data_IF_464980021086
#
_entry.id   IF_464980021086
#
_cell.length_a   1.000
_cell.length_b   1.000
_cell.length_c   1.000
_cell.angle_alpha   90.00
_cell.angle_beta   90.00
_cell.angle_gamma   90.00
#
_symmetry.space_group_name_H-M   'P 1'
#
loop_
_entity.id
_entity.type
_entity.pdbx_description
1 polymer ?
#
# COMPACT_ATOMS: atom_id res chain seq x y z
N UNK A 1 28.61 16.27 -12.99
CA UNK A 1 28.88 16.13 -11.72
C UNK A 1 27.48 16.16 -11.25
N UNK A 2 26.74 17.13 -11.56
CA UNK A 2 25.19 16.86 -10.43
C UNK A 2 24.43 15.24 -10.61
N UNK A 3 24.69 15.15 -12.72
CA UNK A 3 23.95 14.36 -12.13
C UNK A 3 24.08 12.50 -11.67
N UNK A 4 25.50 12.37 -11.14
CA UNK A 4 25.80 11.34 -10.78
C UNK A 4 25.40 11.42 -8.88
N UNK A 5 25.31 12.88 -8.70
CA UNK A 5 24.95 13.17 -7.18
C UNK A 5 23.52 13.20 -7.05
N UNK A 6 22.59 13.36 -7.79
CA UNK A 6 21.59 13.21 -7.93
C UNK A 6 21.58 11.55 -8.01
N UNK A 7 22.13 10.82 -8.57
CA UNK A 7 21.71 9.56 -8.59
C UNK A 7 21.89 8.77 -7.62
N UNK A 8 23.08 9.59 -7.01
CA UNK A 8 23.19 8.74 -5.54
C UNK A 8 22.60 8.96 -4.58
N UNK A 9 22.11 10.03 -4.02
CA UNK A 9 20.85 10.33 -3.51
C UNK A 9 19.83 9.80 -3.45
N UNK A 10 19.27 9.56 -4.55
CA UNK A 10 18.56 8.98 -5.51
C UNK A 10 18.41 7.24 -4.35
N UNK A 11 19.62 6.43 -5.19
CA UNK A 11 19.64 5.07 -4.69
C UNK A 11 20.02 4.92 -2.97
N UNK A 12 20.16 6.17 -2.24
CA UNK A 12 19.94 5.73 -0.61
C UNK A 12 18.91 6.02 0.26
N UNK A 13 18.13 7.20 -0.90
CA UNK A 13 16.52 7.52 -0.66
C UNK A 13 15.92 5.97 -0.70
N UNK A 14 16.00 4.93 -1.93
CA UNK A 14 16.00 3.81 -2.09
C UNK A 14 16.37 2.91 -1.26
N UNK A 15 17.51 2.67 -0.53
CA UNK A 15 17.60 1.95 -0.01
C UNK A 15 17.18 2.07 1.82
N UNK A 16 16.56 3.46 1.91
CA UNK A 16 15.83 3.65 3.13
C UNK A 16 14.17 3.51 2.98
N UNK A 17 13.64 3.05 1.65
CA UNK A 17 12.76 2.62 1.85
C UNK A 17 12.50 0.83 2.31
N UNK A 18 13.81 0.37 2.31
CA UNK A 18 13.95 -1.15 2.45
C UNK A 18 14.65 -0.98 4.23
N UNK A 19 14.64 0.17 4.95
CA UNK A 19 15.22 0.27 6.11
C UNK A 19 14.59 -0.71 7.24
N UNK A 20 15.10 -1.69 7.97
CA UNK A 20 13.71 -2.40 9.30
C UNK A 20 13.48 -0.97 10.35
N UNK A 21 13.85 0.44 10.26
CA UNK A 21 13.28 0.88 10.88
C UNK A 21 11.95 2.09 10.58
N UNK A 22 10.90 1.55 11.16
CA UNK A 22 9.76 1.56 10.74
C UNK A 22 9.36 2.83 10.65
N UNK A 23 9.64 3.83 11.28
CA UNK A 23 9.72 5.74 11.88
C UNK A 23 10.45 6.25 10.57
N UNK A 24 11.37 5.68 9.68
CA UNK A 24 12.46 6.21 8.76
C UNK A 24 11.56 5.55 7.54
N UNK A 25 11.30 4.30 7.74
CA UNK A 25 10.57 4.12 6.14
C UNK A 25 9.16 4.81 5.72
N UNK A 26 8.53 4.67 7.03
CA UNK A 26 7.17 5.87 6.85
C UNK A 26 7.73 7.09 6.40
N UNK A 27 8.64 7.93 7.11
CA UNK A 27 9.13 9.12 6.78
C UNK A 27 9.18 9.50 5.45
N UNK A 28 10.11 8.40 4.77
CA UNK A 28 10.81 8.02 3.62
C UNK A 28 8.96 7.69 2.18
N UNK A 29 8.54 6.94 2.56
CA UNK A 29 6.96 6.66 2.32
C UNK A 29 6.19 8.17 1.96
N UNK A 30 5.87 8.46 3.02
CA UNK A 30 5.65 9.99 2.83
C UNK A 30 6.19 11.27 2.16
N UNK A 31 7.25 11.01 2.08
CA UNK A 31 8.40 11.92 0.80
C UNK A 31 8.24 11.33 -0.20
N UNK A 32 8.31 10.20 -0.86
CA UNK A 32 8.08 9.64 -2.26
C UNK A 32 6.36 9.94 -2.70
N UNK A 33 5.19 9.86 -1.54
CA UNK A 33 4.01 9.64 -1.86
C UNK A 33 3.59 11.76 -1.71
N UNK A 34 4.33 13.00 -1.62
CA UNK A 34 4.21 13.96 -1.77
C UNK A 34 3.67 13.58 -3.41
N UNK A 35 3.30 15.11 -3.83
CA UNK A 35 2.48 15.80 -4.82
C UNK A 35 3.11 15.99 -5.98
N UNK A 36 4.82 16.30 -4.95
CA UNK A 36 5.99 17.05 -6.29
C UNK A 36 6.34 15.59 -6.73
N UNK A 37 6.69 14.62 -5.77
CA UNK A 37 7.28 13.32 -6.80
C UNK A 37 6.48 12.26 -6.83
N UNK A 38 4.93 12.04 -6.59
CA UNK A 38 4.09 11.19 -7.23
C UNK A 38 2.93 12.01 -7.67
N UNK A 39 2.30 11.76 -9.19
CA UNK A 39 1.31 12.29 -9.62
C UNK A 39 -0.16 11.73 -9.10
N UNK A 40 -0.92 12.74 -9.03
CA UNK A 40 -2.39 12.16 -8.44
C UNK A 40 -2.80 11.09 -9.15
N UNK A 41 -2.85 11.40 -10.56
CA UNK A 41 -3.28 10.07 -11.44
C UNK A 41 -2.84 8.91 -11.43
N UNK A 42 -3.85 7.86 -11.45
CA UNK A 42 -3.28 6.41 -10.45
C UNK A 42 -2.45 5.92 -11.58
N UNK A 43 -3.04 5.74 -13.10
CA UNK A 43 -1.79 5.64 -14.17
C UNK A 43 -0.76 6.23 -13.99
N UNK A 44 -0.28 7.43 -14.28
CA UNK A 44 1.02 8.19 -14.49
C UNK A 44 1.47 8.09 -13.13
N UNK A 45 1.15 7.81 -12.19
CA UNK A 45 1.92 7.49 -10.76
C UNK A 45 2.19 5.91 -10.97
N UNK A 46 1.23 4.98 -11.76
CA UNK A 46 1.79 3.71 -12.24
C UNK A 46 3.39 3.74 -13.10
N UNK A 47 3.12 4.53 -13.91
CA UNK A 47 4.34 4.44 -15.24
C UNK A 47 5.67 5.30 -14.40
N UNK A 48 5.44 6.19 -13.25
CA UNK A 48 6.39 7.11 -12.65
C UNK A 48 6.77 5.93 -11.84
N UNK A 49 6.60 4.79 -10.88
CA UNK A 49 7.11 3.96 -10.01
C UNK A 49 7.67 3.07 -11.23
N UNK A 50 7.15 2.39 -12.12
CA UNK A 50 8.55 1.38 -13.01
C UNK A 50 9.16 2.15 -13.67
N UNK A 51 9.23 3.29 -14.15
CA UNK A 51 10.46 4.07 -14.96
C UNK A 51 11.23 4.68 -13.86
N UNK A 52 10.71 5.62 -12.46
CA UNK A 52 11.66 6.36 -11.66
C UNK A 52 12.19 5.90 -10.74
N UNK A 53 11.20 4.70 -9.56
CA UNK A 53 11.16 3.86 -8.50
C UNK A 53 12.33 2.94 -9.22
N UNK A 54 12.24 2.02 -9.57
CA UNK A 54 12.90 1.16 -9.88
C UNK A 54 14.59 1.01 -9.35
N UNK A 55 14.79 0.09 -8.62
CA UNK A 55 16.08 0.18 -8.57
C UNK A 55 16.53 -1.42 -7.92
N UNK A 56 17.67 -2.22 -8.67
CA UNK A 56 18.30 -3.76 -8.30
C UNK A 56 18.58 -3.84 -7.20
N UNK A 57 19.11 -2.60 -5.74
CA UNK A 57 18.98 -3.20 -4.78
C UNK A 57 18.01 -3.47 -4.21
N UNK A 58 16.44 -2.59 -4.36
CA UNK A 58 15.75 -2.31 -3.65
C UNK A 58 14.77 -3.72 -4.28
N UNK A 59 14.83 -4.52 -5.45
CA UNK A 59 14.06 -5.09 -6.16
C UNK A 59 12.96 -5.93 -5.67
N UNK A 60 13.76 -6.72 -4.24
CA UNK A 60 12.44 -7.65 -3.45
C UNK A 60 11.83 -6.74 -3.16
N UNK A 61 11.95 -5.71 -2.26
CA UNK A 61 11.03 -4.51 -1.76
C UNK A 61 9.94 -3.92 -2.44
N UNK A 62 10.06 -3.83 -4.28
CA UNK A 62 9.74 -2.85 -4.89
C UNK A 62 8.21 -2.92 -5.72
N UNK A 63 8.09 -4.58 -5.38
CA UNK A 63 6.46 -4.60 -5.21
C UNK A 63 5.95 -4.46 -4.20
N UNK A 64 6.29 -4.51 -2.98
CA UNK A 64 5.68 -4.44 -1.68
C UNK A 64 5.43 -2.50 -1.51
N UNK A 65 6.44 -1.72 -1.60
CA UNK A 65 6.44 -0.60 -1.60
C UNK A 65 5.46 -0.26 -3.00
N UNK A 66 5.45 -0.21 -4.20
CA UNK A 66 4.80 -0.20 -5.25
C UNK A 66 3.04 -0.20 -5.02
N UNK A 67 2.88 -1.34 -4.29
CA UNK A 67 1.45 -1.71 -4.19
C UNK A 67 0.95 -0.59 -2.93
N UNK A 68 1.47 -0.55 -2.09
CA UNK A 68 1.33 0.15 -0.99
C UNK A 68 0.94 1.54 -1.19
N UNK A 69 2.05 2.20 -2.24
CA UNK A 69 1.51 3.41 -2.86
C UNK A 69 0.59 3.66 -3.73
N UNK A 70 0.19 2.73 -4.30
CA UNK A 70 -1.31 2.75 -5.52
C UNK A 70 -2.23 2.59 -4.18
N UNK A 71 -2.42 1.84 -3.07
CA UNK A 71 -3.07 1.44 -2.38
C UNK A 71 -3.65 2.74 -1.18
N UNK A 72 -2.89 3.70 -1.23
CA UNK A 72 -2.75 4.47 -0.66
C UNK A 72 -3.22 5.71 -0.93
N UNK A 73 -3.16 5.94 -2.43
CA UNK A 73 -4.48 7.06 -3.43
C UNK A 73 -5.66 5.86 -2.71
N UNK A 74 -5.92 5.26 -2.66
CA UNK A 74 -7.22 4.50 -2.73
C UNK A 74 -8.09 5.05 -1.11
N UNK A 75 -7.15 5.20 0.10
CA UNK A 75 -7.49 5.75 0.85
C UNK A 75 -8.24 7.28 0.75
N UNK A 76 -7.60 8.12 -0.02
CA UNK A 76 -8.21 9.38 -1.00
C UNK A 76 -9.34 9.55 -1.64
N UNK A 77 -9.83 8.28 -2.25
CA UNK A 77 -11.08 8.38 -3.07
C UNK A 77 -12.30 8.40 -2.16
N UNK A 78 -13.51 9.39 -2.01
CA UNK A 78 -14.60 9.80 -1.92
C UNK A 78 -15.28 7.99 -1.39
N UNK A 79 -14.90 7.28 -2.45
CA UNK A 79 -16.07 5.68 -2.30
C UNK A 79 -14.89 4.61 -1.42
N UNK A 80 -13.83 5.26 -0.47
CA UNK A 80 -13.05 4.38 0.09
C UNK A 80 -13.69 3.62 1.52
N UNK A 81 -14.77 4.98 2.36
CA UNK A 81 -15.52 4.80 3.45
C UNK A 81 -16.66 4.24 2.76
N UNK A 82 -16.75 4.12 1.50
CA UNK A 82 -18.93 3.76 0.65
C UNK A 82 -18.29 1.91 0.71
N UNK A 83 -19.14 1.06 1.87
CA UNK A 83 -19.06 -0.07 1.96
C UNK A 83 -19.19 -0.66 0.39
N UNK A 84 -18.44 -1.63 0.74
CA UNK A 84 -18.82 -2.67 -0.69
C UNK A 84 -20.33 -3.12 -0.50
N UNK A 85 -21.44 -2.63 -0.22
CA UNK A 85 -22.63 -3.63 -0.27
C UNK A 85 -22.69 -4.48 -1.75
N UNK A 86 -22.07 -5.06 -1.61
CA UNK A 86 -22.35 -6.75 -2.06
C UNK A 86 -24.05 -6.50 -2.56
N UNK A 87 -25.23 -6.24 -3.16
CA UNK A 87 -26.12 -6.69 -3.25
C UNK A 87 -26.59 -8.38 -2.40
N UNK A 88 -26.32 -8.10 -1.39
CA UNK A 88 -27.08 -9.98 -0.40
C UNK A 88 -28.37 -9.02 0.43
N UNK A 89 -29.49 -8.74 0.12
CA UNK A 89 -30.33 -8.58 1.37
C UNK A 89 -30.15 -9.42 2.63
N UNK A 90 -29.60 -9.13 3.95
CA UNK A 90 -30.25 -9.12 4.91
C UNK A 90 -29.18 -8.56 5.82
N UNK A 91 -29.98 -7.98 7.04
CA UNK A 91 -29.64 -6.70 7.82
C UNK A 91 -28.73 -7.23 8.90
N UNK A 92 -27.23 -7.12 8.71
CA UNK A 92 -26.19 -7.52 9.33
C UNK A 92 -25.98 -6.35 9.97
N UNK A 93 -26.28 -6.05 11.04
CA UNK A 93 -25.56 -4.92 11.95
C UNK A 93 -24.02 -4.92 12.17
N UNK A 94 -22.96 -4.63 11.14
CA UNK A 94 -21.81 -4.71 11.52
C UNK A 94 -21.06 -3.45 12.31
N UNK A 95 -21.23 -3.30 13.65
CA UNK A 95 -20.40 -2.38 13.95
C UNK A 95 -19.31 -2.60 14.13
N UNK A 96 -19.04 -1.69 13.06
CA UNK A 96 -17.32 -1.90 13.16
C UNK A 96 -16.39 -2.72 13.29
N UNK A 97 -16.11 -4.33 12.58
CA UNK A 97 -15.46 -5.29 12.48
C UNK A 97 -13.90 -4.63 12.74
N UNK A 98 -13.11 -4.94 13.55
CA UNK A 98 -11.73 -4.77 13.54
C UNK A 98 -11.27 -6.31 12.43
N UNK A 99 -9.94 -5.89 11.78
CA UNK A 99 -9.78 -6.71 10.92
C UNK A 99 -9.17 -8.31 11.45
N UNK A 100 -8.77 -8.15 13.07
CA UNK A 100 -9.00 -9.82 13.96
C UNK A 100 -9.80 -10.46 13.97
N UNK A 101 -10.77 -9.81 14.10
CA UNK A 101 -12.35 -9.89 14.56
C UNK A 101 -12.65 -10.72 13.26
N UNK A 102 -12.70 -10.15 12.18
CA UNK A 102 -13.21 -10.79 10.71
C UNK A 102 -12.29 -12.49 10.64
N UNK A 103 -11.23 -12.51 10.83
CA UNK A 103 -10.35 -13.32 10.74
C UNK A 103 -10.82 -14.82 11.33
N UNK A 104 -10.84 -13.90 12.83
CA UNK A 104 -11.56 -15.21 13.36
C UNK A 104 -12.79 -15.62 13.38
N UNK A 105 -13.87 -14.86 12.90
CA UNK A 105 -14.87 -15.63 12.37
C UNK A 105 -15.18 -16.51 11.39
N UNK A 106 -14.37 -15.67 9.95
CA UNK A 106 -14.12 -16.92 8.65
C UNK A 106 -12.92 -18.11 9.51
N UNK A 107 -12.37 -18.36 10.59
CA UNK A 107 -11.98 -19.70 11.23
C UNK A 107 -13.15 -20.78 11.83
N UNK A 108 -13.60 -19.66 12.59
CA UNK A 108 -15.18 -20.38 13.42
C UNK A 108 -15.86 -21.06 12.30
N UNK A 109 -16.22 -20.83 11.08
CA UNK A 109 -16.90 -20.70 10.05
C UNK A 109 -16.93 -21.84 9.09
N UNK A 110 -15.27 -21.85 8.86
CA UNK A 110 -15.10 -23.34 8.27
C UNK A 110 -14.66 -24.17 9.18
N UNK A 111 -14.37 -24.16 10.48
CA UNK A 111 -14.67 -25.69 11.62
C UNK A 111 -15.83 -25.97 11.91
N UNK A 112 -17.21 -25.55 11.37
CA UNK A 112 -18.48 -26.22 11.06
C UNK A 112 -18.51 -26.34 9.74
N UNK A 113 -18.04 -27.01 9.26
CA UNK A 113 -18.15 -27.87 7.50
C UNK A 113 -17.90 -28.96 8.10
N UNK A 114 -16.46 -28.75 8.80
CA UNK A 114 -15.92 -30.14 9.13
C UNK A 114 -16.43 -31.11 10.13
N UNK A 115 -17.27 -31.05 10.56
CA UNK A 115 -18.50 -31.63 11.09
C UNK A 115 -19.97 -31.95 10.70
N UNK A 116 -20.29 -32.15 9.33
CA UNK A 116 -21.37 -32.35 9.01
C UNK A 116 -21.26 -33.23 7.57
#
# INVERSE_FOLDING_TARGET
MFENFYYHVREQLFQLLSSKNEYIHVHCCHYWCDRKHLSISSHHRLVALVDRLYSIKTENEHLNYSINFLLQRSAHNPDYNRFIQSQTTHDINITTMNPVHFMQTLTENNNKIDQQ
#
